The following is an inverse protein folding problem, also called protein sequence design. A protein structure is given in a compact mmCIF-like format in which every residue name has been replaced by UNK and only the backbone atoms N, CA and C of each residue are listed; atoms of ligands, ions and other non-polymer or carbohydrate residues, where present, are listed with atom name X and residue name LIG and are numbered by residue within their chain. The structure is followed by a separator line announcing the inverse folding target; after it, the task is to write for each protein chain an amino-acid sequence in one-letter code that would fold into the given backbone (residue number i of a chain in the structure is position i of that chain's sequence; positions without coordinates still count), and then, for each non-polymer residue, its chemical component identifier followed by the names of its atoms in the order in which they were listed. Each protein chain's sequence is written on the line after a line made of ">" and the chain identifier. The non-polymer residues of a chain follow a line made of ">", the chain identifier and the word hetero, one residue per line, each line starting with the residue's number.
data_IF_914672419018
#
_entry.id   IF_914672419018
#
_cell.length_a   1.000
_cell.length_b   1.000
_cell.length_c   1.000
_cell.angle_alpha   90.00
_cell.angle_beta   90.00
_cell.angle_gamma   90.00
#
_symmetry.space_group_name_H-M   'P 1'
#
loop_
_entity.id
_entity.type
_entity.pdbx_description
1 polymer ?
#
# COMPACT_ATOMS: atom_id res chain seq x y z
N UNK A 1 14.56 0.90 -14.89
CA UNK A 1 14.08 0.00 -15.26
C UNK A 1 12.62 -0.63 -14.67
N UNK A 2 11.35 -0.56 -15.45
CA UNK A 2 9.86 -1.41 -14.27
C UNK A 2 10.30 -2.34 -13.98
N UNK A 3 9.54 -2.71 -13.14
CA UNK A 3 9.25 -4.68 -12.72
C UNK A 3 8.91 -5.34 -13.29
N UNK A 4 9.41 -6.11 -13.54
CA UNK A 4 8.52 -7.71 -14.08
C UNK A 4 7.51 -8.13 -13.20
N UNK A 5 6.15 -7.71 -14.02
CA UNK A 5 5.14 -7.92 -12.76
C UNK A 5 4.56 -9.13 -12.97
N UNK A 6 4.77 -10.37 -14.05
CA UNK A 6 4.27 -11.36 -14.36
C UNK A 6 5.05 -12.41 -13.88
N UNK A 7 4.78 -13.30 -13.24
CA UNK A 7 3.64 -13.82 -12.22
C UNK A 7 4.18 -13.00 -11.19
N UNK A 8 3.65 -11.97 -9.95
CA UNK A 8 4.37 -11.86 -8.65
C UNK A 8 3.49 -12.56 -8.00
N UNK A 9 3.92 -13.08 -7.33
CA UNK A 9 3.06 -13.43 -5.62
C UNK A 9 3.89 -13.28 -4.60
N UNK A 10 3.83 -12.83 -3.97
CA UNK A 10 4.47 -12.40 -2.71
C UNK A 10 3.94 -13.22 -1.63
N UNK A 11 4.68 -14.17 -1.14
CA UNK A 11 4.25 -14.63 0.52
C UNK A 11 4.85 -14.43 1.93
N UNK A 12 3.84 -14.43 2.64
CA UNK A 12 4.13 -13.87 4.40
C UNK A 12 3.88 -14.70 5.31
N UNK A 13 3.70 -15.03 6.32
CA UNK A 13 3.52 -16.42 7.19
C UNK A 13 1.77 -16.42 7.24
N UNK A 14 1.16 -15.36 7.34
CA UNK A 14 -0.38 -15.58 6.84
C UNK A 14 -1.07 -14.67 5.52
N UNK A 15 0.08 -14.10 4.58
CA UNK A 15 -0.71 -13.16 3.78
C UNK A 15 -0.24 -13.36 2.21
N UNK A 16 -0.87 -14.20 1.27
CA UNK A 16 -1.05 -13.56 -0.28
C UNK A 16 -1.08 -12.38 -0.48
N UNK A 17 0.11 -11.75 -1.67
CA UNK A 17 -0.14 -10.08 -1.88
C UNK A 17 0.41 -10.24 -3.30
N UNK A 18 -0.56 -9.98 -3.97
CA UNK A 18 -0.46 -10.38 -5.61
C UNK A 18 -1.05 -8.70 -6.59
N UNK A 19 -0.40 -8.38 -7.56
CA UNK A 19 -1.30 -7.07 -8.12
C UNK A 19 -2.60 -7.27 -8.23
N UNK A 20 -3.19 -6.08 -8.36
CA UNK A 20 -4.77 -5.63 -8.12
C UNK A 20 -4.82 -6.31 -9.53
N UNK A 21 -5.98 -6.97 -9.35
CA UNK A 21 -7.00 -6.88 -10.90
C UNK A 21 -8.19 -6.70 -10.51
N UNK A 22 -9.07 -6.33 -11.64
CA UNK A 22 -10.23 -6.08 -11.69
C UNK A 22 -11.35 -7.00 -10.95
N UNK A 23 -11.04 -7.95 -11.03
CA UNK A 23 -12.12 -8.81 -9.74
C UNK A 23 -12.15 -8.65 -7.94
N UNK A 24 -10.73 -7.85 -7.69
CA UNK A 24 -10.53 -7.58 -6.74
C UNK A 24 -11.00 -5.75 -5.89
N UNK A 25 -12.27 -5.42 -6.90
CA UNK A 25 -12.90 -4.16 -6.96
C UNK A 25 -14.10 -4.80 -5.84
N UNK A 26 -14.67 -5.67 -6.66
CA UNK A 26 -15.99 -6.00 -5.80
C UNK A 26 -15.56 -5.89 -4.28
N UNK A 27 -14.52 -6.21 -3.61
CA UNK A 27 -13.96 -6.64 -2.28
C UNK A 27 -13.51 -5.42 -1.86
N UNK A 28 -12.96 -4.72 -2.23
CA UNK A 28 -12.30 -3.13 -1.89
C UNK A 28 -13.24 -2.34 -1.47
N UNK A 29 -14.07 -2.08 -2.64
CA UNK A 29 -15.20 -1.08 -2.64
C UNK A 29 -15.92 -0.89 -1.61
N UNK A 30 -16.47 -2.24 -0.76
CA UNK A 30 -16.91 -1.63 0.31
C UNK A 30 -16.37 -1.37 1.89
N UNK A 31 -14.72 -1.52 1.53
CA UNK A 31 -14.09 -1.52 2.51
C UNK A 31 -13.60 -0.09 2.52
N UNK A 32 -14.18 0.82 1.65
CA UNK A 32 -13.68 2.66 1.61
C UNK A 32 -14.65 3.45 2.11
N UNK A 33 -14.74 3.27 3.47
CA UNK A 33 -15.49 3.94 4.43
C UNK A 33 -14.92 5.74 4.82
N UNK A 34 -15.50 6.57 5.07
CA UNK A 34 -15.12 7.63 5.64
C UNK A 34 -13.83 7.69 6.59
N UNK A 35 -14.40 6.30 7.88
CA UNK A 35 -13.59 5.91 9.04
C UNK A 35 -12.28 5.63 8.28
N UNK A 36 -12.17 4.94 7.51
CA UNK A 36 -10.81 4.07 6.56
C UNK A 36 -10.20 5.25 6.18
N UNK A 37 -10.86 6.16 5.42
CA UNK A 37 -10.01 7.45 4.25
C UNK A 37 -9.83 8.21 5.48
N UNK A 38 -9.69 8.58 6.70
CA UNK A 38 -10.07 9.91 7.27
C UNK A 38 -8.52 10.52 7.14
N UNK A 39 -7.56 9.30 7.13
CA UNK A 39 -6.27 9.89 7.62
C UNK A 39 -5.50 9.05 5.75
N UNK A 40 -6.23 9.35 4.61
CA UNK A 40 -5.99 9.07 3.01
C UNK A 40 -6.44 10.65 2.55
N UNK A 41 -5.90 11.28 1.54
CA UNK A 41 -5.77 12.54 0.98
C UNK A 41 -6.63 12.48 -0.26
N UNK A 42 -7.64 11.38 -0.48
CA UNK A 42 -8.78 11.09 -1.49
C UNK A 42 -10.14 10.46 -0.55
N UNK A 43 -11.31 10.85 -0.89
CA UNK A 43 -12.27 10.47 -0.07
C UNK A 43 -12.79 9.40 -0.69
N UNK A 44 -14.00 8.50 0.02
CA UNK A 44 -14.83 7.15 -0.40
C UNK A 44 -14.77 7.42 -2.16
N UNK A 45 -15.08 6.60 -3.19
CA UNK A 45 -15.78 6.95 -4.62
C UNK A 45 -17.52 6.79 -3.80
N UNK A 46 -18.02 7.06 -4.76
CA UNK A 46 -19.46 7.34 -4.15
C UNK A 46 -20.17 6.05 -5.13
N UNK A 47 -19.90 5.54 -5.79
CA UNK A 47 -20.17 4.01 -6.69
C UNK A 47 -19.22 2.95 -7.29
N UNK A 48 -19.55 2.30 -7.70
CA UNK A 48 -18.43 1.25 -8.23
C UNK A 48 -17.77 1.59 -9.61
N UNK A 49 -18.96 2.75 -9.94
CA UNK A 49 -18.42 3.40 -11.73
C UNK A 49 -17.08 4.22 -10.89
N UNK A 50 -17.55 5.10 -9.99
CA UNK A 50 -16.35 6.01 -9.60
C UNK A 50 -15.04 5.41 -9.62
N UNK A 51 -15.77 4.14 -8.40
CA UNK A 51 -14.00 3.85 -8.04
C UNK A 51 -13.63 2.80 -9.32
N UNK A 52 -14.32 2.31 -10.64
CA UNK A 52 -13.22 2.23 -11.52
C UNK A 52 -12.96 3.22 -12.18
N UNK A 53 -13.29 4.37 -12.34
CA UNK A 53 -12.02 5.40 -12.63
C UNK A 53 -10.82 5.78 -12.10
N UNK A 54 -10.85 4.98 -11.00
CA UNK A 54 -9.70 4.98 -10.13
C UNK A 54 -8.87 4.01 -10.72
N UNK A 55 -9.22 2.56 -10.51
CA UNK A 55 -8.36 1.56 -10.24
C UNK A 55 -8.40 0.88 -11.86
N UNK A 56 -9.11 1.27 -12.92
CA UNK A 56 -8.48 1.20 -14.12
C UNK A 56 -7.30 2.21 -14.73
N UNK A 57 -6.87 3.39 -13.98
CA UNK A 57 -5.43 3.35 -14.05
C UNK A 57 -4.62 3.26 -13.29
N UNK A 58 -4.87 2.28 -12.65
CA UNK A 58 -3.61 1.22 -11.98
C UNK A 58 -3.02 0.41 -13.11
N UNK A 59 -4.63 -0.16 -14.01
CA UNK A 59 -4.08 -1.41 -14.48
C UNK A 59 -2.84 -1.49 -15.92
N UNK A 60 -2.18 -0.56 -16.17
CA UNK A 60 -1.60 0.43 -16.70
C UNK A 60 0.15 0.44 -16.49
N UNK A 61 -0.44 1.14 -15.57
CA UNK A 61 0.80 1.35 -14.63
C UNK A 61 1.60 -0.15 -13.88
N UNK A 62 0.49 -0.72 -13.37
CA UNK A 62 0.83 -2.26 -12.84
C UNK A 62 1.50 -3.25 -13.88
N UNK A 63 0.82 -2.97 -15.20
CA UNK A 63 1.13 -3.92 -16.59
C UNK A 63 2.76 -3.40 -16.93
N UNK A 64 3.28 -2.41 -16.85
CA UNK A 64 4.53 -2.10 -17.01
C UNK A 64 5.61 -1.66 -16.10
N UNK A 65 5.25 -2.08 -14.38
CA UNK A 65 5.76 -2.18 -13.14
C UNK A 65 6.38 -0.35 -12.95
N UNK A 66 5.61 0.13 -13.14
CA UNK A 66 5.66 1.72 -12.38
C UNK A 66 5.31 2.35 -11.31
N UNK A 67 4.39 1.36 -11.44
CA UNK A 67 3.87 1.56 -10.02
C UNK A 67 2.60 0.59 -10.15
N UNK A 68 2.66 0.02 -8.63
CA UNK A 68 1.55 -1.21 -8.48
C UNK A 68 0.84 -0.93 -6.68
N UNK A 69 0.06 -1.48 -7.74
CA UNK A 69 -1.38 -1.26 -6.72
C UNK A 69 -0.94 -3.48 -6.02
N UNK A 70 -1.08 -3.46 -4.84
CA UNK A 70 -1.11 -4.85 -4.98
C UNK A 70 -2.52 -4.88 -3.62
N UNK A 71 -2.84 -6.61 -3.92
CA UNK A 71 -4.19 -6.99 -3.31
C UNK A 71 -3.65 -7.55 -2.12
N UNK A 72 -3.82 -7.49 -0.90
CA UNK A 72 -3.64 -8.39 0.04
C UNK A 72 -4.94 -9.29 0.43
N UNK A 73 -4.24 -10.35 1.18
CA UNK A 73 -5.43 -11.47 0.96
C UNK A 73 -4.91 -12.35 2.17
N UNK A 74 -5.88 -13.01 3.06
CA UNK A 74 -5.22 -14.29 3.88
C UNK A 74 -4.66 -15.47 2.78
N UNK A 75 -3.67 -15.72 3.32
CA UNK A 75 -3.38 -17.11 3.11
C UNK A 75 -4.28 -18.17 2.83
N UNK A 76 -4.68 -18.63 4.03
CA UNK A 76 -5.50 -19.74 4.19
C UNK A 76 -6.92 -19.26 3.36
N UNK A 77 -7.56 -18.18 4.26
CA UNK A 77 -8.99 -18.31 3.59
C UNK A 77 -9.75 -17.31 2.20
N UNK A 78 -8.03 -17.05 1.72
CA UNK A 78 -7.83 -16.27 0.44
C UNK A 78 -8.82 -14.83 0.80
N UNK A 79 -9.29 -14.78 2.14
CA UNK A 79 -10.17 -13.22 2.03
C UNK A 79 -9.23 -12.07 1.92
N UNK A 80 -10.00 -10.95 1.37
CA UNK A 80 -10.05 -9.55 0.95
C UNK A 80 -9.21 -9.05 2.27
N UNK A 81 -8.13 -8.49 2.36
CA UNK A 81 -7.66 -8.01 3.67
C UNK A 81 -6.93 -6.31 3.76
N UNK A 82 -6.46 -5.88 2.09
CA UNK A 82 -6.34 -4.78 2.42
C UNK A 82 -5.51 -4.13 0.75
N UNK A 83 -5.30 -3.15 0.51
CA UNK A 83 -4.08 -2.87 -0.55
C UNK A 83 -2.82 -2.14 -0.43
N UNK A 84 -1.92 -2.71 -0.91
CA UNK A 84 -0.18 -1.78 -0.47
C UNK A 84 0.06 -1.14 -1.73
N UNK A 85 0.14 -0.18 -2.11
CA UNK A 85 0.93 0.56 -2.97
C UNK A 85 2.40 0.62 -3.01
N UNK A 86 3.05 0.45 -3.98
CA UNK A 86 4.25 0.77 -4.19
C UNK A 86 4.36 1.57 -5.46
N UNK A 87 4.70 2.68 -5.35
CA UNK A 87 4.69 3.77 -6.36
C UNK A 87 6.15 4.21 -6.60
N UNK A 88 6.68 5.05 -8.26
CA UNK A 88 7.42 5.46 -8.66
C UNK A 88 8.85 4.44 -8.95
N UNK A 89 8.28 3.11 -9.05
CA UNK A 89 9.39 1.86 -8.73
C UNK A 89 10.79 2.22 -9.55
N UNK A 90 10.83 3.04 -10.36
CA UNK A 90 12.22 3.64 -11.32
C UNK A 90 12.80 4.54 -10.72
N UNK A 91 12.32 5.17 -9.32
CA UNK A 91 12.81 5.88 -8.54
C UNK A 91 13.77 5.23 -7.71
N UNK A 92 14.88 5.99 -7.08
CA UNK A 92 15.50 5.60 -5.85
C UNK A 92 14.77 5.79 -4.57
N UNK A 93 14.10 6.29 -4.60
CA UNK A 93 13.36 6.46 -3.42
C UNK A 93 11.73 6.11 -3.39
N UNK A 94 11.32 4.77 -3.65
CA UNK A 94 9.68 4.67 -4.30
C UNK A 94 8.86 4.57 -2.77
N UNK A 95 7.28 5.25 -3.08
CA UNK A 95 6.49 5.28 -2.21
C UNK A 95 5.66 4.58 -1.48
N UNK A 96 5.89 3.57 -0.63
CA UNK A 96 4.73 2.56 0.28
C UNK A 96 3.75 3.21 0.25
N UNK A 97 2.43 2.81 -0.06
CA UNK A 97 1.21 3.60 0.50
C UNK A 97 0.56 2.18 1.35
N UNK A 98 -0.57 2.23 2.31
CA UNK A 98 -1.15 1.06 2.88
C UNK A 98 -2.27 1.28 2.96
N UNK A 99 -3.29 0.22 3.07
CA UNK A 99 -4.76 0.31 3.84
C UNK A 99 -5.25 -1.18 4.41
N UNK A 100 -5.84 -1.50 5.37
CA UNK A 100 -6.70 -2.90 5.82
C UNK A 100 -7.62 -2.37 5.77
N UNK A 101 -8.46 -3.41 6.02
CA UNK A 101 -9.83 -3.29 6.39
C UNK A 101 -10.26 -3.26 7.40
N UNK A 102 -10.88 -2.19 7.79
CA UNK A 102 -11.55 -1.88 9.10
C UNK A 102 -11.90 -3.48 10.32
N UNK A 103 -11.89 -3.64 10.10
CA UNK A 103 -12.66 -5.30 10.92
C UNK A 103 -11.34 -6.18 11.06
N UNK A 104 -9.91 -5.39 10.30
CA UNK A 104 -8.60 -6.40 10.69
C UNK A 104 -7.67 -5.77 11.28
N UNK A 105 -7.92 -4.56 11.23
CA UNK A 105 -7.20 -3.56 12.49
C UNK A 105 -6.59 -4.16 13.58
N UNK A 106 -5.63 -4.07 14.12
CA UNK A 106 -4.97 -4.46 15.46
C UNK A 106 -4.78 -6.07 15.07
N UNK A 107 -4.81 -6.18 14.34
CA UNK A 107 -4.01 -7.96 13.89
C UNK A 107 -2.48 -8.32 13.71
N UNK A 108 -2.21 -7.15 13.55
CA UNK A 108 -0.86 -7.06 12.62
C UNK A 108 -0.41 -7.13 11.27
N UNK A 109 -1.82 -7.01 10.02
CA UNK A 109 -1.48 -7.70 9.02
C UNK A 109 -1.14 -6.47 8.09
N UNK A 110 -1.11 -5.22 8.71
CA UNK A 110 -0.45 -3.95 7.76
C UNK A 110 1.24 -4.08 7.66
N UNK A 111 1.69 -4.32 8.99
CA UNK A 111 3.08 -4.80 9.26
C UNK A 111 3.37 -5.86 8.59
N UNK A 112 2.86 -6.68 8.73
CA UNK A 112 2.98 -7.83 7.70
C UNK A 112 3.27 -7.95 6.27
N UNK A 113 2.22 -7.12 5.79
CA UNK A 113 1.94 -6.97 4.25
C UNK A 113 3.03 -5.71 3.85
N UNK A 114 3.26 -4.86 4.64
CA UNK A 114 4.37 -3.82 4.27
C UNK A 114 5.95 -4.48 4.04
N UNK A 115 5.95 -5.18 5.19
CA UNK A 115 7.27 -5.56 5.45
C UNK A 115 7.52 -6.52 4.02
N UNK A 116 6.22 -7.66 3.55
CA UNK A 116 6.82 -8.50 2.70
C UNK A 116 6.58 -7.96 1.08
N UNK A 117 6.27 -6.74 0.77
CA UNK A 117 6.38 -5.89 -0.13
C UNK A 117 8.23 -5.32 -0.24
N UNK A 118 8.63 -4.63 1.29
CA UNK A 118 9.58 -3.85 0.75
C UNK A 118 10.59 -4.88 0.73
N UNK A 119 10.38 -6.32 1.60
CA UNK A 119 11.70 -7.14 1.52
C UNK A 119 11.75 -7.74 -0.67
N UNK A 120 10.50 -7.82 -0.83
CA UNK A 120 10.58 -8.23 -2.50
C UNK A 120 10.87 -7.13 -3.08
N UNK A 121 10.87 -5.80 -2.61
CA UNK A 121 10.90 -4.64 -3.77
C UNK A 121 12.19 -4.66 -3.63
N UNK A 122 13.26 -4.35 -2.51
CA UNK A 122 14.49 -4.62 -1.92
C UNK A 122 15.64 -5.32 -3.00
N UNK A 123 15.20 -6.56 -3.35
CA UNK A 123 15.76 -7.50 -4.47
C UNK A 123 15.31 -7.42 -5.86
N UNK A 124 14.28 -5.98 -6.31
CA UNK A 124 13.73 -6.05 -7.64
C UNK A 124 13.98 -4.59 -8.07
N UNK A 125 14.17 -3.31 -7.49
CA UNK A 125 13.89 -2.15 -7.55
C UNK A 125 15.37 -0.89 -7.07
N UNK A 126 15.50 -0.64 -7.88
CA UNK A 126 17.25 0.02 -7.66
C UNK A 126 16.91 0.87 -6.49
N UNK A 127 16.13 0.67 -5.64
CA UNK A 127 15.71 1.72 -4.40
C UNK A 127 17.00 1.73 -3.28
N UNK A 128 17.61 3.21 -2.59
CA UNK A 128 18.16 2.74 -1.56
C UNK A 128 17.58 3.23 -0.22
N UNK A 129 15.83 3.52 -0.35
CA UNK A 129 15.56 3.55 0.52
C UNK A 129 13.65 3.80 -0.25
N UNK A 130 12.84 3.31 1.26
CA UNK A 130 11.33 3.75 1.02
C UNK A 130 10.87 4.79 1.23
N UNK A 131 10.06 5.68 0.74
CA UNK A 131 8.91 7.39 1.47
C UNK A 131 7.73 6.08 1.32
N UNK A 132 7.95 6.67 3.09
CA UNK A 132 6.43 6.60 4.03
C UNK A 132 6.00 7.71 4.26
N UNK A 133 4.66 8.12 3.60
CA UNK A 133 3.91 9.21 4.25
C UNK A 133 2.87 8.62 5.28
N UNK A 134 2.50 9.43 6.05
CA UNK A 134 1.49 8.76 7.00
C UNK A 134 0.80 10.42 7.82
N UNK A 135 -0.76 10.03 7.66
CA UNK A 135 -1.06 11.16 8.24
C UNK A 135 -0.52 11.18 10.19
N UNK A 136 -0.50 12.46 10.64
CA UNK A 136 0.65 12.55 11.74
C UNK A 136 -0.37 11.50 12.91
N UNK A 137 -1.60 11.85 13.08
CA UNK A 137 -2.32 11.10 13.87
C UNK A 137 -2.44 9.48 14.05
N UNK A 138 -2.36 8.98 12.76
CA UNK A 138 -2.36 7.55 12.23
C UNK A 138 -1.04 6.70 13.04
N UNK A 139 -1.14 6.54 14.37
CA UNK A 139 -0.28 5.98 15.19
C UNK A 139 0.09 4.85 14.62
N UNK A 140 -0.97 3.78 14.72
CA UNK A 140 -0.63 2.38 13.94
C UNK A 140 -0.35 2.45 12.70
N UNK A 141 -0.57 3.06 11.74
CA UNK A 141 0.34 2.85 10.55
C UNK A 141 2.28 3.64 10.60
N UNK A 142 2.12 4.84 11.45
CA UNK A 142 3.55 5.42 11.84
C UNK A 142 4.34 3.97 12.64
N UNK A 143 3.87 3.39 13.39
CA UNK A 143 4.45 2.39 14.05
C UNK A 143 5.14 1.05 13.29
N UNK A 144 3.65 0.90 12.23
CA UNK A 144 4.49 0.00 10.70
C UNK A 144 6.02 0.24 10.11
N UNK A 145 6.02 1.83 9.81
CA UNK A 145 7.23 2.39 9.22
C UNK A 145 8.53 2.66 10.57
N UNK A 146 8.04 2.82 11.38
CA UNK A 146 8.89 2.74 12.80
C UNK A 146 9.43 1.09 13.36
N UNK A 147 8.98 0.03 13.22
CA UNK A 147 9.30 -1.15 13.21
C UNK A 147 9.96 -1.84 11.70
N UNK A 148 9.73 -0.84 11.26
CA UNK A 148 11.08 -0.96 9.83
C UNK A 148 12.09 -0.59 9.63
N UNK A 149 12.48 0.08 10.67
CA UNK A 149 13.54 1.20 10.61
C UNK A 149 13.47 2.69 10.39
N UNK A 150 12.53 2.88 10.25
CA UNK A 150 11.91 4.45 9.37
C UNK A 150 12.27 5.36 10.50
N UNK A 151 12.88 6.33 9.91
CA UNK A 151 12.79 7.92 10.38
C UNK A 151 12.14 8.66 9.52
N UNK A 152 11.55 9.61 10.40
CA UNK A 152 11.08 11.04 10.05
C UNK A 152 11.79 11.89 9.37
N UNK A 153 11.61 12.28 8.15
CA UNK A 153 12.70 12.91 6.76
C UNK A 153 11.72 14.31 6.89
N UNK A 154 10.65 14.56 7.04
CA UNK A 154 10.12 15.47 6.22
C UNK A 154 8.60 15.46 7.21
N UNK A 155 8.24 17.27 7.42
CA UNK A 155 6.38 17.15 7.78
C UNK A 155 5.81 18.48 6.69
N UNK A 156 5.15 17.41 6.67
CA UNK A 156 3.62 18.16 5.14
C UNK A 156 2.64 18.57 6.11
N UNK A 157 1.89 19.65 5.96
CA UNK A 157 0.75 20.39 6.32
C UNK A 157 -0.48 20.19 5.35
N UNK A 158 -0.94 19.86 4.91
CA UNK A 158 -2.47 19.26 4.08
C UNK A 158 -3.95 19.54 4.65
N UNK A 159 -4.26 20.05 4.13
CA UNK A 159 -6.10 20.58 4.15
C UNK A 159 -6.88 19.70 4.98
N UNK A 160 -6.87 18.44 4.85
CA UNK A 160 -7.55 17.20 5.44
C UNK A 160 -6.83 16.60 6.80
N UNK A 161 -5.60 16.67 6.78
CA UNK A 161 -4.55 16.11 7.97
C UNK A 161 -3.15 16.61 7.26
N UNK A 162 -2.64 16.81 8.65
CA UNK A 162 -1.22 16.97 8.86
C UNK A 162 -0.26 15.47 8.73
N UNK A 163 0.75 15.40 7.62
CA UNK A 163 1.66 14.15 7.77
C UNK A 163 2.85 14.20 7.83
N UNK A 164 3.24 13.19 8.48
CA UNK A 164 5.09 12.85 8.68
C UNK A 164 5.50 11.98 7.18
N UNK A 165 6.52 12.14 6.56
CA UNK A 165 7.41 11.26 5.84
C UNK A 165 8.49 10.27 6.65
N UNK A 166 8.09 8.98 6.78
CA UNK A 166 9.38 7.92 7.15
C UNK A 166 10.14 7.87 5.67
N UNK A 167 11.50 7.71 6.07
CA UNK A 167 12.50 6.94 5.51
C UNK A 167 12.74 5.71 5.85
N UNK A 168 12.06 4.69 5.18
CA UNK A 168 12.41 2.91 5.23
C UNK A 168 13.76 2.72 4.63
N UNK A 169 14.54 2.02 5.45
CA UNK A 169 15.73 1.59 4.79
C UNK A 169 15.41 0.26 4.29
N UNK A 170 15.99 0.03 2.66
CA UNK A 170 16.00 -1.47 1.74
C UNK A 170 16.12 -2.56 2.91
N UNK A 171 16.12 -3.89 2.50
CA UNK A 171 17.00 -4.79 2.89
C UNK A 171 17.34 -5.73 2.19
#
# INVERSE_FOLDING_TARGET
>A
MPVDTHPIRILSQRLSIEPFCEQDAAESFPCLTPSLTRYMSWEPPASLEEYAQVWEQWLPAIADGSDIVFTVRELVSARFTGLVGLHHTGSETPELGIWIREDKHGLGFGGEAVRAVVQWASKRVAAKCFIYPVATQNRASRRIAEALGGVVIERRMKEKYDSVVYQIPGV
#
